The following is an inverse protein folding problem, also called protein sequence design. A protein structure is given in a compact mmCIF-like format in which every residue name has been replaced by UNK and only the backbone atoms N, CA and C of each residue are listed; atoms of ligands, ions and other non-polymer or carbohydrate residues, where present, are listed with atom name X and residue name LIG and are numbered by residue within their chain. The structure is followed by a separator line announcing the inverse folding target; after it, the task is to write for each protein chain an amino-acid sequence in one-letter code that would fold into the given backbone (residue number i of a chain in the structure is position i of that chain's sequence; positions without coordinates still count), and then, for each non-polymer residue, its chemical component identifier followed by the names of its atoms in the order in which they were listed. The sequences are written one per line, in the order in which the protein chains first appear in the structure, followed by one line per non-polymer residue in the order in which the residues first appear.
data_IF_748674076122
#
_entry.id   IF_748674076122
#
_cell.length_a   1.000
_cell.length_b   1.000
_cell.length_c   1.000
_cell.angle_alpha   90.00
_cell.angle_beta   90.00
_cell.angle_gamma   90.00
#
_symmetry.space_group_name_H-M   'P 1'
#
loop_
_entity.id
_entity.type
_entity.pdbx_description
1 polymer ?
#
# COMPACT_ATOMS: atom_id res chain seq x y z
N UNK A 1 18.51 7.52 8.55
CA UNK A 1 18.69 8.06 7.12
C UNK A 1 17.40 9.34 6.49
N UNK A 2 18.43 10.44 5.90
CA UNK A 2 17.63 11.28 5.51
C UNK A 2 16.20 11.14 4.66
N UNK A 3 14.98 11.19 4.65
CA UNK A 3 14.09 11.54 4.29
C UNK A 3 13.40 12.12 3.22
N UNK A 4 12.48 11.81 2.36
CA UNK A 4 11.71 13.00 1.38
C UNK A 4 10.73 13.65 1.26
N UNK A 5 10.26 14.89 1.08
CA UNK A 5 9.57 15.44 1.50
C UNK A 5 8.77 15.98 0.17
N UNK A 6 8.10 15.70 -0.08
CA UNK A 6 7.12 16.89 -0.86
C UNK A 6 6.46 17.80 -0.48
N UNK A 7 6.36 18.96 -1.58
CA UNK A 7 6.23 20.62 -1.19
C UNK A 7 5.62 20.89 -2.42
N UNK A 8 5.06 21.82 -2.39
CA UNK A 8 3.96 22.97 -3.50
C UNK A 8 4.11 23.92 -3.40
N UNK A 9 4.44 24.70 -4.41
CA UNK A 9 5.00 25.85 -4.85
C UNK A 9 3.20 26.95 -5.37
N UNK A 10 1.90 26.19 -4.57
CA UNK A 10 0.60 26.39 -5.11
C UNK A 10 -0.27 25.67 -5.73
N UNK A 11 -1.50 26.37 -6.17
CA UNK A 11 -1.89 25.59 -6.67
C UNK A 11 -2.17 25.26 -8.01
N UNK A 12 -1.36 26.11 -8.93
CA UNK A 12 -1.35 26.29 -10.22
C UNK A 12 0.35 26.45 -10.02
N UNK A 13 1.33 26.29 -9.15
CA UNK A 13 2.52 26.70 -9.54
C UNK A 13 2.98 27.94 -9.46
N UNK A 14 1.87 28.91 -9.02
CA UNK A 14 2.38 30.72 -8.91
C UNK A 14 3.72 30.92 -8.27
N UNK A 15 4.39 30.08 -7.43
CA UNK A 15 5.53 30.42 -6.64
C UNK A 15 6.22 29.34 -7.25
N UNK A 16 6.23 28.82 -8.46
CA UNK A 16 7.67 27.46 -8.85
C UNK A 16 8.46 28.18 -9.08
N UNK A 17 8.61 29.10 -9.60
CA UNK A 17 10.10 30.76 -9.88
C UNK A 17 10.98 30.39 -8.88
N UNK A 18 9.80 31.46 -8.06
CA UNK A 18 10.56 31.71 -6.52
C UNK A 18 11.17 31.09 -6.10
N UNK A 19 10.38 30.38 -5.17
CA UNK A 19 11.52 29.06 -4.56
C UNK A 19 12.54 28.26 -5.61
N UNK A 20 12.61 28.21 -6.69
CA UNK A 20 13.61 27.55 -7.22
C UNK A 20 14.67 28.97 -6.78
N UNK A 21 14.29 29.91 -7.28
CA UNK A 21 15.20 31.04 -7.50
C UNK A 21 16.05 31.57 -6.01
N UNK A 22 15.12 31.15 -5.24
CA UNK A 22 15.26 31.78 -3.80
C UNK A 22 16.05 30.51 -3.06
N UNK A 23 16.20 29.74 -3.65
CA UNK A 23 16.81 28.35 -2.75
C UNK A 23 15.65 27.77 -1.49
N UNK A 24 14.39 28.18 -1.85
CA UNK A 24 13.63 27.97 -0.47
C UNK A 24 12.47 26.95 -0.99
N UNK A 25 11.59 26.21 0.29
CA UNK A 25 10.70 25.65 -0.15
C UNK A 25 9.44 25.53 1.45
N UNK A 26 8.41 25.35 1.10
CA UNK A 26 7.40 25.13 2.25
C UNK A 26 6.27 26.82 1.91
N UNK A 27 6.61 27.45 1.15
CA UNK A 27 5.38 28.35 0.85
C UNK A 27 3.85 27.61 0.88
N UNK A 28 3.16 28.78 0.78
CA UNK A 28 1.40 28.76 0.98
C UNK A 28 0.80 28.78 2.57
N UNK A 29 1.42 29.28 3.41
CA UNK A 29 0.82 29.50 4.95
C UNK A 29 0.73 30.72 5.37
N UNK A 30 -0.57 31.32 4.57
CA UNK A 30 -0.01 33.15 4.72
C UNK A 30 -0.57 33.44 5.83
N UNK A 31 -1.49 32.98 6.82
CA UNK A 31 -2.23 33.27 7.89
C UNK A 31 -1.98 33.04 9.10
N UNK A 32 -0.60 32.90 9.19
CA UNK A 32 -0.06 32.01 10.28
C UNK A 32 1.14 32.77 11.03
N UNK A 33 1.90 33.37 12.21
CA UNK A 33 2.66 33.39 12.72
C UNK A 33 4.02 33.23 12.78
N UNK A 34 5.13 33.07 12.80
CA UNK A 34 6.31 32.91 13.19
C UNK A 34 5.78 31.42 14.37
N UNK A 35 6.38 30.39 13.83
CA UNK A 35 5.93 28.83 14.55
C UNK A 35 7.44 28.42 15.08
N UNK A 36 7.77 29.04 15.38
CA UNK A 36 9.50 29.02 15.74
C UNK A 36 9.48 28.65 17.02
N UNK A 37 8.10 29.09 18.19
CA UNK A 37 8.48 29.35 19.40
C UNK A 37 7.09 27.81 19.56
N UNK A 38 6.90 26.93 18.76
CA UNK A 38 5.94 26.07 18.69
C UNK A 38 6.34 24.40 19.07
N UNK A 39 6.70 23.98 20.24
CA UNK A 39 6.99 23.02 20.56
C UNK A 39 6.39 21.57 20.54
N UNK A 40 4.94 21.70 20.55
CA UNK A 40 4.14 20.28 20.37
C UNK A 40 3.56 20.39 19.21
N UNK A 41 3.18 19.36 18.70
CA UNK A 41 1.50 19.15 17.97
C UNK A 41 0.81 20.01 18.56
N UNK A 42 0.15 19.49 19.91
CA UNK A 42 -0.84 20.13 20.57
C UNK A 42 -0.92 21.26 20.10
N UNK A 43 0.07 22.11 20.28
CA UNK A 43 0.18 23.35 20.80
C UNK A 43 -0.32 24.37 19.32
N UNK A 44 0.22 23.53 18.69
CA UNK A 44 0.32 23.82 16.72
C UNK A 44 -1.45 23.63 15.59
N UNK A 45 -2.09 22.35 17.05
CA UNK A 45 -3.20 22.81 16.36
C UNK A 45 -4.34 23.40 17.12
N UNK A 46 -4.12 23.48 18.38
CA UNK A 46 -4.60 25.10 19.00
C UNK A 46 -4.38 25.80 18.46
N UNK A 47 -3.28 26.86 17.84
CA UNK A 47 -2.81 27.98 17.23
C UNK A 47 -4.06 27.38 16.16
N UNK A 48 -3.71 26.94 15.41
CA UNK A 48 -4.44 26.59 13.90
C UNK A 48 -5.90 27.08 13.91
N UNK A 49 -6.27 25.75 15.44
CA UNK A 49 -8.03 26.12 15.19
C UNK A 49 -8.27 27.46 15.76
N UNK A 50 -7.71 28.18 17.10
CA UNK A 50 -8.06 29.65 17.21
C UNK A 50 -7.48 30.83 15.93
N UNK A 51 -6.77 30.52 15.17
CA UNK A 51 -6.35 31.54 13.95
C UNK A 51 -7.24 31.21 12.42
N UNK A 52 -8.05 30.05 12.60
CA UNK A 52 -8.78 29.62 11.23
C UNK A 52 -10.17 28.89 11.95
N UNK A 53 -10.80 30.09 12.56
CA UNK A 53 -12.64 29.66 13.06
C UNK A 53 -13.40 29.06 11.98
N UNK A 54 -14.04 28.44 12.04
CA UNK A 54 -14.83 27.89 11.32
C UNK A 54 -14.81 27.05 10.65
N UNK A 55 -13.11 26.03 10.32
CA UNK A 55 -12.73 25.07 9.51
C UNK A 55 -13.17 23.61 10.45
N UNK A 56 -13.43 22.86 9.86
CA UNK A 56 -13.96 21.43 10.26
C UNK A 56 -12.74 21.21 11.02
N UNK A 57 -13.03 20.10 11.70
CA UNK A 57 -11.71 18.74 12.57
C UNK A 57 -11.13 18.25 11.89
N UNK A 58 -11.43 18.02 10.40
CA UNK A 58 -10.53 16.93 9.26
C UNK A 58 -9.43 18.17 9.18
N UNK A 59 -10.12 19.34 8.61
CA UNK A 59 -9.19 20.84 7.82
C UNK A 59 -8.20 21.16 8.53
N UNK A 60 -8.57 20.72 10.15
CA UNK A 60 -7.52 21.82 11.13
C UNK A 60 -6.79 20.48 11.34
N UNK A 61 -7.14 19.79 11.36
CA UNK A 61 -5.72 18.17 11.59
C UNK A 61 -4.59 17.95 10.27
N UNK A 62 -4.77 18.06 9.28
CA UNK A 62 -4.55 18.12 7.67
C UNK A 62 -3.66 19.21 7.77
N UNK A 63 -3.77 20.31 8.23
CA UNK A 63 -3.14 21.83 7.93
C UNK A 63 -1.97 21.78 9.22
N UNK A 64 -2.70 21.65 10.71
CA UNK A 64 -1.76 21.15 12.01
C UNK A 64 -0.41 20.39 11.18
N UNK A 65 -0.73 19.38 10.84
CA UNK A 65 0.16 18.46 10.57
C UNK A 65 0.80 18.89 9.19
N UNK A 66 0.73 19.62 8.43
CA UNK A 66 1.98 20.02 7.29
C UNK A 66 2.09 21.09 8.13
N UNK A 67 1.98 22.16 8.76
CA UNK A 67 2.91 22.59 9.28
C UNK A 67 4.11 21.90 10.41
N UNK A 68 3.45 21.52 10.86
CA UNK A 68 4.36 20.49 11.79
C UNK A 68 5.21 19.65 11.58
N UNK A 69 4.89 19.33 9.82
CA UNK A 69 6.00 18.55 9.51
C UNK A 69 6.87 19.23 8.76
N UNK A 70 6.55 20.59 7.90
CA UNK A 70 8.00 21.76 8.00
C UNK A 70 8.70 22.06 8.62
N UNK A 71 8.08 22.18 10.24
CA UNK A 71 8.56 22.99 11.53
C UNK A 71 9.17 22.06 12.26
N UNK A 72 8.70 20.69 12.24
CA UNK A 72 9.93 20.24 13.05
C UNK A 72 10.15 18.67 12.86
N UNK A 73 9.82 18.39 11.64
CA UNK A 73 10.59 17.15 10.78
C UNK A 73 11.19 17.23 9.62
N UNK A 74 11.14 18.37 9.11
CA UNK A 74 12.17 18.12 8.09
C UNK A 74 13.58 18.95 8.30
N UNK A 75 13.82 17.97 8.25
CA UNK A 75 15.59 18.07 8.89
C UNK A 75 16.60 18.67 7.35
N UNK A 76 17.95 18.75 8.12
CA UNK A 76 18.84 19.12 7.18
C UNK A 76 19.56 17.84 6.60
N UNK A 77 19.59 17.63 5.47
CA UNK A 77 19.97 16.55 4.76
C UNK A 77 18.69 16.26 4.05
N UNK A 78 17.91 16.38 4.39
CA UNK A 78 16.81 15.64 4.19
C UNK A 78 16.42 16.41 2.32
N UNK A 79 15.65 15.48 1.26
CA UNK A 79 15.35 15.85 0.25
C UNK A 79 14.28 16.46 0.10
N UNK A 80 13.95 17.79 -0.44
CA UNK A 80 12.44 18.24 -0.97
C UNK A 80 12.63 17.77 -2.66
N UNK A 81 11.21 17.62 -2.55
CA UNK A 81 10.28 17.18 -4.49
C UNK A 81 9.59 18.56 -4.25
N UNK A 82 9.69 18.51 -5.68
CA UNK A 82 8.32 19.99 -6.18
C UNK A 82 8.02 19.30 -7.16
N UNK A 83 7.09 18.70 -7.47
CA UNK A 83 6.74 18.58 -8.83
C UNK A 83 6.06 19.93 -9.13
N UNK A 84 6.86 20.17 -10.83
CA UNK A 84 6.19 21.74 -11.02
C UNK A 84 5.43 21.36 -12.34
N UNK A 85 4.06 22.43 -11.89
CA UNK A 85 3.07 22.24 -13.12
C UNK A 85 2.61 22.72 -14.16
N UNK A 86 3.92 23.84 -14.72
CA UNK A 86 4.18 25.44 -15.14
C UNK A 86 4.86 23.39 -17.20
N UNK A 87 5.65 23.05 -15.88
CA UNK A 87 6.83 22.70 -17.04
C UNK A 87 6.49 21.55 -17.31
N UNK A 88 5.71 20.35 -16.12
CA UNK A 88 5.62 19.14 -15.82
C UNK A 88 6.87 18.13 -15.86
N UNK A 89 7.58 19.03 -14.83
CA UNK A 89 8.79 18.48 -14.58
C UNK A 89 8.99 18.49 -12.87
N UNK A 90 9.87 17.79 -12.58
CA UNK A 90 10.57 17.37 -10.80
C UNK A 90 11.73 18.26 -10.84
N UNK A 91 11.49 19.17 -9.58
CA UNK A 91 12.24 19.74 -8.85
C UNK A 91 13.22 19.03 -7.27
N UNK A 92 14.70 18.62 -7.25
CA UNK A 92 15.21 17.57 -6.52
C UNK A 92 16.07 18.30 -5.55
N UNK A 93 15.78 19.01 -4.83
CA UNK A 93 17.33 19.47 -3.84
C UNK A 93 17.27 19.07 -2.15
N UNK A 94 18.40 19.22 -1.38
CA UNK A 94 19.29 18.99 -0.16
C UNK A 94 18.37 20.22 0.30
N UNK A 95 17.69 20.01 1.95
CA UNK A 95 17.49 20.94 3.17
C UNK A 95 18.86 21.03 3.69
N UNK A 96 19.20 22.93 3.36
CA UNK A 96 20.10 22.90 4.20
C UNK A 96 20.07 23.80 5.47
N UNK A 97 19.04 23.80 5.40
CA UNK A 97 18.40 24.95 7.06
C UNK A 97 17.32 24.71 7.37
N UNK A 98 17.14 23.74 8.40
CA UNK A 98 15.47 23.42 8.65
C UNK A 98 14.68 25.01 8.89
N UNK A 99 13.44 24.71 9.75
CA UNK A 99 12.67 25.68 9.53
C UNK A 99 12.60 27.66 9.75
N UNK A 100 12.11 28.47 9.57
CA UNK A 100 12.94 29.58 9.46
C UNK A 100 11.73 30.81 9.02
N UNK A 101 11.15 31.64 9.08
CA UNK A 101 10.18 32.59 9.22
C UNK A 101 11.26 33.84 8.49
N UNK A 102 11.07 33.77 7.25
CA UNK A 102 11.25 35.01 6.26
C UNK A 102 10.74 36.19 6.92
N UNK A 103 11.13 37.39 6.99
CA UNK A 103 10.58 38.89 6.50
C UNK A 103 10.33 39.28 5.51
N UNK A 104 9.28 38.78 4.92
CA UNK A 104 9.07 39.10 3.15
C UNK A 104 7.67 39.82 3.01
N UNK A 105 7.09 40.84 2.29
CA UNK A 105 6.07 41.23 2.18
C UNK A 105 4.75 40.41 1.37
N UNK A 106 5.33 39.15 1.21
CA UNK A 106 3.94 38.32 0.59
C UNK A 106 3.63 37.04 2.22
N UNK A 107 2.58 37.39 2.79
CA UNK A 107 2.34 36.18 3.86
C UNK A 107 2.97 34.64 3.66
N UNK A 108 2.60 34.19 2.40
CA UNK A 108 2.42 33.36 1.56
C UNK A 108 4.18 32.82 1.37
N UNK A 109 5.28 33.66 1.36
CA UNK A 109 6.69 33.51 1.61
C UNK A 109 7.41 33.51 2.70
N UNK A 110 6.45 33.56 3.78
CA UNK A 110 7.31 33.71 5.03
C UNK A 110 7.72 32.30 6.02
N UNK A 111 6.80 31.24 5.34
CA UNK A 111 7.53 30.05 6.32
C UNK A 111 8.35 29.27 5.34
N UNK A 112 9.56 28.86 4.99
CA UNK A 112 9.84 28.32 4.76
C UNK A 112 11.26 27.47 5.55
N UNK A 113 11.59 26.42 4.87
CA UNK A 113 13.38 25.54 4.59
C UNK A 113 13.89 25.90 3.84
N UNK A 114 15.38 25.96 3.74
CA UNK A 114 16.36 26.66 2.58
C UNK A 114 16.79 25.25 2.08
N UNK A 115 16.60 25.09 0.83
CA UNK A 115 16.79 24.05 -0.10
C UNK A 115 17.95 24.41 -0.96
N UNK A 116 18.92 23.74 -1.41
CA UNK A 116 19.90 23.50 -2.53
C UNK A 116 19.37 22.98 -3.39
N UNK A 117 19.06 23.28 -4.33
CA UNK A 117 18.39 22.75 -5.63
C UNK A 117 19.22 21.78 -6.35
N UNK A 118 19.38 20.81 -6.56
CA UNK A 118 20.65 19.79 -6.86
C UNK A 118 19.88 20.02 -8.75
N UNK A 119 18.63 19.54 -9.08
CA UNK A 119 18.71 19.14 -10.59
C UNK A 119 17.11 19.75 -10.60
N UNK A 120 16.34 20.50 -11.33
CA UNK A 120 14.99 21.25 -11.59
C UNK A 120 14.43 20.68 -12.46
N UNK A 121 14.52 19.66 -13.58
CA UNK A 121 14.39 19.41 -14.73
C UNK A 121 14.34 18.19 -15.48
N UNK A 122 13.82 17.29 -14.28
CA UNK A 122 13.48 15.90 -14.44
C UNK A 122 12.34 15.66 -15.19
N UNK A 123 12.15 14.88 -16.38
CA UNK A 123 10.92 14.84 -16.75
C UNK A 123 10.05 13.80 -15.73
N UNK A 124 8.58 14.60 -15.71
CA UNK A 124 7.43 14.06 -14.43
C UNK A 124 7.83 12.31 -15.10
N UNK A 125 7.77 11.97 -16.48
CA UNK A 125 7.93 10.34 -17.13
C UNK A 125 9.19 9.63 -16.65
N UNK A 126 10.38 10.57 -16.12
CA UNK A 126 11.15 9.55 -15.88
C UNK A 126 10.91 9.08 -14.07
N UNK A 127 10.18 9.21 -13.73
CA UNK A 127 9.72 8.46 -12.06
C UNK A 127 8.76 7.18 -12.56
N UNK A 128 8.71 6.29 -12.38
CA UNK A 128 7.69 5.47 -12.54
C UNK A 128 6.07 5.74 -11.81
N UNK A 129 5.79 4.86 -12.26
CA UNK A 129 3.46 5.15 -11.69
C UNK A 129 3.51 5.44 -10.17
N UNK A 130 4.42 4.42 -9.73
CA UNK A 130 4.47 4.23 -8.41
C UNK A 130 4.83 5.62 -7.54
N UNK A 131 6.12 5.77 -7.83
CA UNK A 131 6.95 7.58 -7.17
C UNK A 131 5.83 8.38 -7.66
N UNK A 132 5.19 8.55 -8.70
CA UNK A 132 4.31 9.45 -9.55
C UNK A 132 3.27 9.62 -8.36
N UNK A 133 2.38 8.64 -8.81
CA UNK A 133 1.31 8.25 -7.80
C UNK A 133 1.56 9.11 -6.17
N UNK A 134 2.84 8.80 -5.58
CA UNK A 134 2.89 9.52 -4.43
C UNK A 134 3.06 10.83 -4.33
N UNK A 135 3.79 11.16 -5.07
CA UNK A 135 4.46 12.38 -6.31
C UNK A 135 3.18 13.24 -6.35
N UNK A 136 1.82 12.74 -6.55
CA UNK A 136 0.20 13.39 -6.96
C UNK A 136 -0.72 13.87 -6.08
N UNK A 137 0.41 13.87 -4.45
CA UNK A 137 -0.74 14.46 -3.36
C UNK A 137 -1.17 15.46 -3.52
N UNK A 138 -2.47 16.02 -3.05
CA UNK A 138 -2.94 17.25 -3.62
C UNK A 138 -2.45 18.21 -1.67
N UNK A 139 -1.71 17.80 -0.83
CA UNK A 139 -1.12 18.38 0.00
C UNK A 139 0.18 19.24 -0.41
N UNK A 140 0.12 20.58 0.24
CA UNK A 140 1.21 21.28 0.45
C UNK A 140 2.68 20.76 0.83
N UNK A 141 2.36 20.09 1.69
CA UNK A 141 3.74 18.97 2.15
C UNK A 141 3.13 18.02 2.90
N UNK A 142 3.91 16.86 2.47
CA UNK A 142 3.94 15.56 3.54
C UNK A 142 5.41 14.78 2.87
N UNK A 143 5.64 13.76 3.85
CA UNK A 143 6.32 13.05 3.54
C UNK A 143 6.05 12.20 2.38
N UNK A 144 7.25 11.38 1.20
CA UNK A 144 6.65 10.59 0.55
C UNK A 144 6.78 9.33 0.73
N UNK A 145 5.71 8.54 0.82
CA UNK A 145 5.46 7.48 0.96
C UNK A 145 5.38 6.50 0.25
N UNK A 146 6.26 5.92 -0.38
CA UNK A 146 6.57 4.42 -1.14
C UNK A 146 7.75 4.35 -0.87
N UNK A 147 7.76 2.55 -1.16
CA UNK A 147 8.84 2.13 -0.91
C UNK A 147 10.57 2.34 -1.55
N UNK A 148 11.25 2.76 -0.61
CA UNK A 148 12.60 3.31 -0.90
C UNK A 148 12.56 4.70 -1.85
N UNK A 149 11.68 5.36 -1.84
CA UNK A 149 11.41 6.66 -2.51
C UNK A 149 12.33 7.57 -1.90
N UNK A 150 12.99 7.43 -0.78
CA UNK A 150 14.17 8.56 -0.79
C UNK A 150 15.38 8.37 -1.56
N UNK A 151 15.56 6.95 -1.47
CA UNK A 151 17.06 6.86 -2.80
C UNK A 151 16.45 7.01 -4.16
N UNK A 152 15.27 6.65 -4.41
CA UNK A 152 14.97 6.71 -5.98
C UNK A 152 14.82 7.85 -6.13
N UNK A 153 14.60 8.95 -5.31
CA UNK A 153 14.48 10.52 -5.68
C UNK A 153 15.94 11.23 -5.50
N UNK A 154 17.05 10.43 -4.97
CA UNK A 154 18.51 10.64 -4.90
C UNK A 154 19.16 10.09 -6.37
N UNK A 155 18.38 8.97 -6.90
CA UNK A 155 18.64 8.49 -8.26
C UNK A 155 18.53 9.63 -9.11
N UNK A 156 17.58 9.67 -9.20
CA UNK A 156 16.44 10.61 -10.07
C UNK A 156 17.39 11.70 -10.02
N UNK A 157 17.64 12.59 -8.57
CA UNK A 157 18.12 13.87 -8.49
C UNK A 157 19.83 14.01 -9.45
N UNK A 158 20.49 12.66 -9.48
CA UNK A 158 22.23 12.04 -9.70
C UNK A 158 22.10 11.78 -10.98
N UNK A 159 21.14 10.92 -11.34
CA UNK A 159 21.45 10.19 -13.20
C UNK A 159 20.39 10.49 -13.68
N UNK A 160 18.74 11.31 -13.18
CA UNK A 160 17.65 11.40 -14.03
C UNK A 160 16.78 9.97 -14.40
N UNK A 161 16.87 8.87 -13.89
CA UNK A 161 16.52 7.71 -13.69
C UNK A 161 16.29 7.18 -12.63
N UNK A 162 14.61 6.80 -12.54
CA UNK A 162 13.95 5.99 -11.48
C UNK A 162 14.46 4.74 -11.99
N UNK A 163 15.28 3.93 -10.76
CA UNK A 163 15.35 2.83 -11.34
C UNK A 163 14.52 1.92 -10.89
N UNK A 164 13.32 2.52 -10.08
CA UNK A 164 12.25 1.81 -9.87
C UNK A 164 12.12 1.15 -8.32
N UNK A 165 11.49 0.71 -7.72
CA UNK A 165 11.47 -0.10 -6.70
C UNK A 165 12.23 -0.82 -6.65
N UNK A 166 13.80 -1.06 -5.80
CA UNK A 166 14.71 -1.92 -5.83
C UNK A 166 14.06 -3.22 -6.04
N UNK A 167 13.87 -4.01 -7.15
CA UNK A 167 13.84 -5.54 -6.67
C UNK A 167 14.89 -5.73 -6.15
N UNK A 168 14.31 -5.89 -4.56
CA UNK A 168 14.24 -7.30 -3.40
C UNK A 168 14.67 -8.18 -4.58
N UNK A 169 16.23 -9.18 -4.19
CA UNK A 169 15.65 -10.43 -4.95
C UNK A 169 14.67 -11.23 -4.57
N UNK A 170 13.94 -11.05 -5.65
CA UNK A 170 12.19 -11.91 -5.33
C UNK A 170 11.07 -11.24 -5.78
N UNK A 171 11.37 -9.95 -5.83
CA UNK A 171 9.99 -8.59 -5.60
C UNK A 171 9.90 -8.53 -7.42
N UNK A 172 8.29 -8.46 -7.61
CA UNK A 172 7.77 -8.47 -9.16
C UNK A 172 7.46 -7.32 -9.13
N UNK A 173 7.22 -6.83 -10.67
CA UNK A 173 6.82 -5.58 -10.79
C UNK A 173 4.58 -5.41 -11.09
N UNK A 174 3.89 -4.46 -11.19
CA UNK A 174 2.73 -4.85 -11.80
C UNK A 174 2.28 -5.55 -12.42
N UNK A 175 3.23 -5.44 -13.42
CA UNK A 175 3.13 -6.64 -14.97
C UNK A 175 3.10 -7.69 -14.50
N UNK A 176 4.04 -8.62 -13.75
CA UNK A 176 4.38 -9.78 -13.63
C UNK A 176 3.35 -10.42 -12.82
N UNK A 177 1.67 -10.35 -12.81
CA UNK A 177 0.96 -11.18 -12.65
C UNK A 177 1.27 -12.19 -13.15
N UNK A 178 1.22 -13.56 -11.99
CA UNK A 178 1.77 -15.13 -12.41
C UNK A 178 0.55 -15.21 -13.11
N UNK A 179 0.63 -16.13 -14.51
CA UNK A 179 -0.32 -16.70 -14.62
C UNK A 179 -1.04 -18.00 -13.89
N UNK A 180 -2.05 -18.37 -14.49
CA UNK A 180 -2.62 -19.58 -13.32
C UNK A 180 -1.73 -21.15 -13.65
N UNK A 181 -0.70 -21.27 -14.00
CA UNK A 181 0.01 -22.23 -14.09
C UNK A 181 1.25 -21.77 -13.13
N UNK A 182 1.22 -20.76 -13.44
CA UNK A 182 2.93 -20.61 -12.14
C UNK A 182 2.20 -20.27 -11.42
N UNK A 183 0.97 -19.44 -10.81
CA UNK A 183 0.56 -19.96 -9.54
C UNK A 183 0.28 -21.63 -8.95
N UNK A 184 -0.13 -21.94 -9.78
CA UNK A 184 -0.67 -23.41 -9.39
C UNK A 184 1.10 -24.52 -9.43
N UNK A 185 1.68 -23.99 -10.35
CA UNK A 185 3.47 -24.94 -9.64
C UNK A 185 3.99 -24.39 -8.73
N UNK A 186 3.87 -22.75 -8.16
CA UNK A 186 4.31 -22.72 -6.86
C UNK A 186 3.56 -23.58 -5.27
N UNK A 187 2.10 -23.63 -5.73
CA UNK A 187 0.86 -23.95 -4.80
C UNK A 187 1.75 -25.49 -4.71
N UNK A 188 2.00 -25.80 -5.81
CA UNK A 188 2.10 -27.63 -6.00
C UNK A 188 3.79 -28.06 -5.35
N UNK A 189 4.59 -26.93 -5.75
CA UNK A 189 6.23 -27.05 -5.08
C UNK A 189 5.97 -27.15 -3.93
N UNK A 190 5.61 -25.89 -3.09
CA UNK A 190 5.42 -25.58 -1.74
C UNK A 190 4.53 -27.04 -0.79
N UNK A 191 3.98 -27.89 -1.10
CA UNK A 191 3.27 -29.01 -0.89
C UNK A 191 4.21 -30.39 -1.12
N UNK A 192 5.01 -30.16 -2.20
CA UNK A 192 5.35 -31.32 -2.76
C UNK A 192 5.24 -32.80 -2.36
N UNK A 193 5.43 -33.57 -1.63
CA UNK A 193 5.20 -35.22 -1.84
C UNK A 193 4.16 -35.11 -0.88
N UNK A 194 2.82 -34.25 -0.76
CA UNK A 194 1.65 -34.09 0.22
C UNK A 194 0.52 -34.82 -1.28
N UNK A 195 1.05 -34.01 -2.58
CA UNK A 195 0.08 -34.14 -3.73
C UNK A 195 0.47 -35.38 -4.42
N UNK A 196 -0.77 -36.22 -4.97
CA UNK A 196 -0.80 -37.51 -5.51
C UNK A 196 -1.07 -37.07 -6.61
N UNK A 197 -2.45 -36.05 -7.33
CA UNK A 197 -2.75 -36.00 -8.21
C UNK A 197 -3.00 -34.53 -8.20
N UNK A 198 -3.01 -33.85 -9.65
CA UNK A 198 -3.39 -32.65 -9.86
C UNK A 198 -4.18 -32.48 -11.41
N UNK A 199 -4.98 -31.59 -11.22
CA UNK A 199 -5.44 -31.35 -13.06
C UNK A 199 -4.66 -30.52 -13.62
N UNK A 200 -4.52 -30.29 -14.72
CA UNK A 200 -4.10 -29.50 -15.95
C UNK A 200 -4.24 -27.67 -14.76
N UNK A 201 -2.64 -27.62 -14.87
CA UNK A 201 -2.16 -26.14 -13.78
C UNK A 201 -2.55 -24.91 -14.66
N UNK A 202 -3.02 -24.78 -16.44
CA UNK A 202 -3.75 -23.70 -16.85
C UNK A 202 -5.21 -24.12 -16.31
N UNK A 203 -5.63 -24.83 -16.07
CA UNK A 203 -7.09 -24.74 -15.45
C UNK A 203 -7.61 -23.78 -13.62
N UNK A 204 -8.20 -23.25 -14.21
CA UNK A 204 -8.97 -22.84 -12.55
C UNK A 204 -10.31 -23.37 -12.52
N UNK A 205 -10.53 -24.14 -11.28
CA UNK A 205 -9.88 -24.06 -10.32
C UNK A 205 -9.03 -25.66 -10.52
N UNK A 206 -7.88 -25.68 -9.88
CA UNK A 206 -6.91 -26.93 -9.62
C UNK A 206 -7.57 -27.76 -8.87
N UNK A 207 -7.42 -28.82 -9.00
CA UNK A 207 -8.12 -29.98 -8.60
C UNK A 207 -6.94 -31.08 -7.76
N UNK A 208 -7.09 -31.28 -7.00
CA UNK A 208 -5.80 -31.76 -6.42
C UNK A 208 -6.47 -33.52 -5.32
N UNK A 209 -5.89 -34.34 -5.20
CA UNK A 209 -5.72 -35.28 -4.50
C UNK A 209 -4.34 -35.59 -3.54
N UNK A 210 -4.38 -35.42 -1.97
CA UNK A 210 -3.72 -35.21 -1.37
C UNK A 210 -3.90 -36.06 -0.42
N UNK A 211 -2.50 -36.26 0.54
CA UNK A 211 -1.81 -37.23 1.43
C UNK A 211 -2.00 -36.80 3.16
N UNK A 212 -1.56 -37.65 4.08
CA UNK A 212 -1.59 -37.07 5.12
C UNK A 212 -2.57 -36.80 5.88
N UNK A 213 -2.35 -35.47 6.75
CA UNK A 213 -3.41 -34.67 7.47
C UNK A 213 -4.18 -33.52 6.48
N UNK A 214 -3.89 -33.26 5.03
CA UNK A 214 -3.85 -32.62 4.63
C UNK A 214 -5.69 -33.15 4.07
N UNK A 215 -6.37 -32.40 3.51
CA UNK A 215 -7.66 -32.78 3.01
C UNK A 215 -7.55 -33.93 1.49
N UNK A 216 -8.11 -35.10 1.84
CA UNK A 216 -7.79 -36.01 0.80
C UNK A 216 -7.87 -35.33 -0.85
N UNK A 217 -9.28 -34.48 -1.07
CA UNK A 217 -9.74 -34.29 -2.03
C UNK A 217 -9.97 -32.50 -2.01
N UNK A 218 -9.07 -31.75 -2.53
CA UNK A 218 -9.03 -30.30 -2.52
C UNK A 218 -9.44 -29.32 -3.88
N UNK A 219 -10.29 -28.52 -3.81
CA UNK A 219 -10.18 -27.17 -5.01
C UNK A 219 -9.79 -26.01 -4.97
N UNK A 220 -8.73 -25.91 -5.22
CA UNK A 220 -8.11 -24.53 -5.32
C UNK A 220 -8.54 -23.51 -5.87
N UNK A 221 -8.91 -22.75 -5.78
CA UNK A 221 -9.49 -21.02 -6.51
C UNK A 221 -8.22 -20.54 -6.33
N UNK A 222 -7.01 -20.37 -6.83
CA UNK A 222 -5.97 -19.18 -6.64
C UNK A 222 -6.00 -17.76 -7.34
N UNK A 223 -5.37 -17.07 -6.67
CA UNK A 223 -5.08 -15.40 -6.89
C UNK A 223 -3.99 -14.76 -7.26
N UNK A 224 -3.89 -14.16 -7.77
CA UNK A 224 -2.63 -13.22 -7.27
C UNK A 224 -3.20 -12.30 -6.26
N UNK A 225 -2.62 -12.07 -5.24
CA UNK A 225 -2.91 -11.27 -3.73
C UNK A 225 -1.54 -9.97 -4.12
N UNK A 226 -2.03 -9.02 -4.52
CA UNK A 226 -1.48 -7.80 -5.06
C UNK A 226 -2.00 -6.57 -3.87
N UNK A 227 -0.62 -5.74 -3.90
CA UNK A 227 -0.47 -4.72 -3.45
C UNK A 227 -1.65 -3.26 -4.56
N UNK A 228 -2.07 -3.04 -4.98
CA UNK A 228 -2.22 -1.96 -6.23
C UNK A 228 -1.85 -0.49 -5.65
N UNK A 229 -1.29 -0.06 -6.20
CA UNK A 229 -0.79 1.45 -6.17
C UNK A 229 -1.88 1.91 -5.61
N UNK A 230 -1.69 3.00 -4.63
CA UNK A 230 -2.91 4.32 -4.68
C UNK A 230 -4.22 3.75 -3.87
N UNK A 231 -4.29 2.52 -4.10
CA UNK A 231 -5.68 1.94 -3.03
C UNK A 231 -5.51 2.42 -1.53
N UNK A 232 -6.47 3.12 -0.55
CA UNK A 232 -6.88 3.06 0.48
C UNK A 232 -7.40 1.79 1.54
N UNK A 233 -7.13 0.88 2.31
CA UNK A 233 -5.73 1.66 3.33
C UNK A 233 -4.02 1.33 2.33
N UNK A 234 -3.83 1.94 2.39
CA UNK A 234 -2.03 1.56 2.42
C UNK A 234 -1.49 0.64 3.53
N UNK A 235 -1.11 -0.85 2.95
CA UNK A 235 -0.66 -1.69 3.56
C UNK A 235 -2.07 -3.09 3.53
N UNK A 236 -2.51 -3.15 2.43
CA UNK A 236 -3.55 -4.49 2.45
C UNK A 236 -2.99 -4.99 0.84
N UNK A 237 -2.93 -6.62 0.75
CA UNK A 237 -2.61 -7.10 -0.09
C UNK A 237 -4.60 -7.40 -0.33
N UNK A 238 -4.62 -7.61 -1.72
CA UNK A 238 -6.11 -7.94 -2.20
C UNK A 238 -6.33 -8.88 -3.54
N UNK A 239 -6.86 -9.69 -3.63
CA UNK A 239 -7.67 -10.77 -4.73
C UNK A 239 -9.21 -10.76 -5.09
N UNK A 240 -8.92 -10.39 -6.86
CA UNK A 240 -10.31 -10.52 -7.10
C UNK A 240 -11.08 -11.61 -7.33
N UNK A 241 -11.90 -11.90 -6.41
CA UNK A 241 -12.50 -12.83 -7.03
C UNK A 241 -13.73 -13.22 -8.07
N UNK A 242 -13.11 -13.68 -8.86
CA UNK A 242 -13.68 -14.29 -10.59
C UNK A 242 -13.81 -15.81 -10.68
N UNK A 243 -15.02 -16.23 -10.29
CA UNK A 243 -14.77 -17.66 -11.17
C UNK A 243 -14.80 -18.22 -12.31
N UNK A 244 -14.84 -18.92 -12.28
CA UNK A 244 -15.16 -20.04 -14.22
C UNK A 244 -16.54 -19.21 -14.03
N UNK A 245 -16.53 -18.83 -15.97
CA UNK A 245 -17.95 -18.50 -16.44
C UNK A 245 -18.65 -17.47 -15.53
N UNK A 246 -17.93 -16.27 -14.69
CA UNK A 246 -18.31 -15.53 -13.84
C UNK A 246 -18.65 -14.81 -15.01
N UNK A 247 -19.81 -13.77 -15.18
CA UNK A 247 -19.69 -12.80 -15.80
C UNK A 247 -20.13 -11.33 -15.35
N UNK A 248 -19.77 -9.78 -15.91
CA UNK A 248 -19.85 -8.63 -15.55
C UNK A 248 -21.48 -8.53 -15.14
N UNK A 249 -21.90 -8.38 -13.82
CA UNK A 249 -23.27 -8.14 -13.36
C UNK A 249 -23.88 -9.46 -12.54
N UNK A 250 -23.03 -10.45 -13.28
CA UNK A 250 -23.57 -11.78 -12.47
C UNK A 250 -22.94 -11.95 -11.24
N UNK A 251 -23.41 -13.24 -10.62
CA UNK A 251 -23.39 -13.25 -9.11
C UNK A 251 -22.49 -14.65 -8.80
N UNK A 252 -21.31 -14.44 -8.11
CA UNK A 252 -20.23 -15.89 -8.16
C UNK A 252 -20.64 -16.47 -7.13
N UNK A 253 -20.39 -17.94 -7.18
CA UNK A 253 -20.11 -18.94 -5.55
C UNK A 253 -19.03 -19.44 -6.16
N UNK A 254 -18.86 -20.53 -5.44
CA UNK A 254 -17.74 -21.20 -5.47
C UNK A 254 -18.34 -22.67 -5.32
N UNK A 255 -17.44 -23.44 -6.11
CA UNK A 255 -18.33 -24.73 -6.24
C UNK A 255 -17.86 -25.96 -5.66
N UNK A 256 -18.76 -26.41 -4.76
CA UNK A 256 -18.57 -26.89 -3.35
C UNK A 256 -19.39 -28.17 -3.88
N UNK A 257 -19.22 -28.60 -4.82
CA UNK A 257 -19.45 -30.00 -5.30
C UNK A 257 -18.30 -31.21 -4.96
N UNK A 258 -18.76 -32.28 -5.68
CA UNK A 258 -17.51 -33.69 -5.20
C UNK A 258 -17.32 -34.11 -4.19
N UNK A 259 -17.69 -33.48 -3.14
CA UNK A 259 -16.98 -33.85 -1.67
C UNK A 259 -15.82 -33.02 -1.10
N UNK A 260 -15.08 -32.12 -2.02
CA UNK A 260 -14.12 -31.82 -2.41
C UNK A 260 -13.92 -30.39 -1.25
N UNK A 261 -12.89 -29.79 -0.87
CA UNK A 261 -12.66 -29.49 0.04
C UNK A 261 -12.51 -28.17 -0.68
N UNK A 262 -13.07 -27.02 -0.55
CA UNK A 262 -12.82 -25.57 -1.29
C UNK A 262 -11.97 -24.87 -0.84
N UNK A 263 -10.63 -24.52 -1.28
CA UNK A 263 -9.52 -23.94 -0.71
C UNK A 263 -9.84 -22.21 -1.54
N UNK A 264 -9.49 -21.08 -0.63
CA UNK A 264 -9.44 -19.31 -1.67
C UNK A 264 -8.25 -19.09 -1.43
N UNK A 265 -7.13 -19.33 -2.10
CA UNK A 265 -5.89 -19.29 -1.89
C UNK A 265 -5.23 -17.78 -2.95
N UNK A 266 -4.82 -16.91 -1.93
CA UNK A 266 -4.10 -15.65 -2.81
C UNK A 266 -2.42 -15.98 -2.61
N UNK A 267 -1.44 -15.72 -3.96
CA UNK A 267 0.03 -15.53 -3.50
C UNK A 267 -0.08 -14.12 -4.04
N UNK A 268 0.77 -13.80 -2.45
CA UNK A 268 1.58 -12.66 -2.95
C UNK A 268 3.30 -12.77 -2.98
N UNK A 269 3.00 -13.03 -4.14
CA UNK A 269 4.88 -13.50 -4.89
C UNK A 269 5.93 -12.40 -4.45
N UNK A 270 5.95 -11.29 -4.12
CA UNK A 270 7.13 -10.19 -3.73
C UNK A 270 7.34 -11.15 -2.65
N UNK A 271 6.33 -11.64 -1.36
CA UNK A 271 7.18 -12.13 -0.11
C UNK A 271 7.01 -13.66 -0.02
N UNK A 272 6.90 -14.10 -1.09
CA UNK A 272 6.59 -15.78 -1.25
C UNK A 272 5.63 -16.45 -0.18
N UNK A 273 4.69 -15.52 0.08
CA UNK A 273 3.42 -15.99 1.12
C UNK A 273 2.51 -16.15 0.18
N UNK A 274 1.61 -17.55 0.78
CA UNK A 274 0.06 -17.61 0.59
C UNK A 274 -0.95 -17.30 1.64
N UNK A 275 -1.36 -17.07 1.50
CA UNK A 275 -2.99 -16.31 1.94
C UNK A 275 -3.99 -17.15 2.26
N UNK A 276 -4.66 -17.80 2.73
CA UNK A 276 -6.04 -18.60 3.21
C UNK A 276 -6.78 -17.86 3.98
N UNK A 277 -7.86 -17.93 2.96
CA UNK A 277 -9.79 -17.71 3.46
C UNK A 277 -10.28 -18.03 3.26
N UNK A 278 -11.34 -18.08 4.08
CA UNK A 278 -12.51 -18.93 4.37
C UNK A 278 -13.69 -18.87 3.52
N UNK A 279 -13.13 -19.45 2.49
CA UNK A 279 -14.06 -19.95 1.15
C UNK A 279 -15.29 -19.86 1.16
N UNK A 280 -15.93 -20.25 2.30
CA UNK A 280 -17.10 -20.35 3.29
C UNK A 280 -17.79 -19.79 3.46
N UNK A 281 -17.36 -18.46 3.81
CA UNK A 281 -17.56 -16.82 4.45
C UNK A 281 -18.14 -16.37 2.83
N UNK A 282 -17.68 -16.38 1.75
CA UNK A 282 -18.07 -15.67 0.54
C UNK A 282 -18.79 -16.39 -0.17
N UNK A 283 -20.15 -15.90 -0.05
CA UNK A 283 -21.44 -16.55 -1.16
C UNK A 283 -21.91 -15.25 -1.48
N UNK A 284 -22.80 -15.52 -2.83
CA UNK A 284 -23.40 -14.79 -4.00
C UNK A 284 -22.12 -13.06 -3.51
N UNK A 285 -21.51 -13.76 -4.22
CA UNK A 285 -20.78 -12.29 -4.69
C UNK A 285 -20.58 -11.59 -6.32
N UNK A 286 -20.00 -10.23 -5.54
CA UNK A 286 -20.52 -9.69 -7.30
C UNK A 286 -18.77 -10.08 -7.84
N UNK A 287 -19.17 -10.01 -9.70
CA UNK A 287 -17.52 -10.14 -10.39
C UNK A 287 -16.95 -9.12 -9.93
N UNK A 288 -15.69 -9.37 -10.21
CA UNK A 288 -14.37 -9.43 -9.50
C UNK A 288 -14.40 -8.56 -7.89
N UNK A 289 -15.28 -9.22 -6.97
CA UNK A 289 -15.54 -8.94 -5.37
C UNK A 289 -13.77 -9.16 -4.49
N UNK A 290 -13.63 -7.59 -4.24
CA UNK A 290 -12.51 -7.64 -3.53
C UNK A 290 -12.19 -8.70 -1.77
N UNK A 291 -11.62 -9.46 -2.08
CA UNK A 291 -10.93 -10.22 -0.74
C UNK A 291 -9.64 -9.37 -0.18
N UNK A 292 -9.24 -9.07 1.04
CA UNK A 292 -8.05 -8.56 1.54
C UNK A 292 -7.23 -9.09 2.57
N UNK A 293 -6.18 -8.64 2.97
CA UNK A 293 -5.14 -9.01 3.66
C UNK A 293 -4.25 -8.06 4.41
N UNK A 294 -3.93 -8.04 5.53
CA UNK A 294 -2.83 -6.66 5.76
C UNK A 294 -2.01 -7.49 5.90
N UNK A 295 -0.86 -5.98 5.61
CA UNK A 295 0.71 -6.71 5.08
C UNK A 295 1.55 -7.22 6.54
N UNK A 296 0.69 -6.86 7.65
CA UNK A 296 1.33 -6.94 9.00
C UNK A 296 1.24 -8.49 9.00
N UNK A 297 0.42 -9.30 8.27
CA UNK A 297 0.00 -10.87 8.20
C UNK A 297 0.83 -11.71 7.42
N UNK A 298 0.79 -10.53 6.58
CA UNK A 298 1.98 -11.24 5.59
C UNK A 298 3.69 -11.22 5.56
N UNK A 299 3.94 -10.27 7.07
CA UNK A 299 5.31 -10.34 7.32
C UNK A 299 5.44 -10.85 8.70
N UNK A 300 3.75 -11.13 9.32
CA UNK A 300 4.58 -12.06 10.13
C UNK A 300 4.53 -13.28 9.69
N UNK A 301 3.69 -13.72 8.71
CA UNK A 301 4.15 -14.77 8.24
C UNK A 301 5.23 -15.29 7.79
N UNK A 302 6.20 -14.18 7.30
CA UNK A 302 7.47 -14.05 6.64
C UNK A 302 8.49 -14.66 7.63
N UNK A 303 8.19 -13.30 8.89
CA UNK A 303 9.25 -13.70 9.85
C UNK A 303 9.53 -14.84 11.07
N UNK A 304 8.10 -15.62 10.58
CA UNK A 304 7.66 -17.04 11.35
C UNK A 304 6.99 -17.86 11.01
N UNK A 305 7.20 -17.87 9.70
CA UNK A 305 6.55 -19.05 9.12
C UNK A 305 4.64 -19.38 8.87
N UNK A 306 4.12 -18.66 10.00
CA UNK A 306 2.72 -18.23 9.93
C UNK A 306 2.05 -17.03 10.42
N UNK A 307 1.52 -16.48 9.92
CA UNK A 307 0.75 -15.29 10.11
C UNK A 307 -0.85 -15.69 10.17
N UNK A 308 -1.69 -14.96 11.30
CA UNK A 308 -3.03 -14.83 11.77
C UNK A 308 -3.82 -13.30 11.35
N UNK A 309 -4.99 -13.70 10.67
CA UNK A 309 -5.51 -12.39 11.20
C UNK A 309 -7.40 -12.33 11.32
N UNK A 310 -7.57 -12.04 12.07
CA UNK A 310 -9.41 -11.71 12.54
C UNK A 310 -10.11 -11.07 11.53
N UNK A 311 -10.81 -11.11 11.21
CA UNK A 311 -12.12 -10.36 10.27
C UNK A 311 -12.93 -10.41 10.59
N UNK A 312 -14.21 -9.61 10.58
CA UNK A 312 -15.12 -9.33 10.49
C UNK A 312 -16.13 -9.14 8.85
N UNK A 313 -16.77 -9.85 8.62
CA UNK A 313 -17.50 -9.91 7.33
C UNK A 313 -19.06 -9.80 7.23
N UNK A 314 -19.58 -9.10 6.64
CA UNK A 314 -20.94 -9.03 6.30
C UNK A 314 -21.39 -9.40 4.85
N UNK A 315 -21.72 -10.76 4.68
CA UNK A 315 -22.13 -11.19 3.63
C UNK A 315 -23.41 -11.04 3.40
N UNK A 316 -23.53 -10.29 1.91
CA UNK A 316 -25.28 -9.86 1.36
C UNK A 316 -26.04 -9.17 2.15
N UNK A 317 -25.24 -8.22 3.36
CA UNK A 317 -26.31 -7.90 4.37
C UNK A 317 -26.80 -8.71 5.45
N UNK A 318 -26.43 -9.71 5.35
CA UNK A 318 -26.68 -10.76 6.18
C UNK A 318 -25.77 -10.59 8.03
N UNK A 319 -26.11 -11.91 8.63
CA UNK A 319 -25.33 -11.57 9.90
C UNK A 319 -24.08 -11.37 9.66
N UNK A 320 -23.42 -11.00 10.73
CA UNK A 320 -22.18 -10.67 10.98
C UNK A 320 -21.08 -12.04 10.80
N UNK A 321 -20.23 -12.51 9.84
CA UNK A 321 -19.26 -13.76 9.91
C UNK A 321 -17.67 -13.10 10.48
N UNK A 322 -17.36 -13.77 11.27
CA UNK A 322 -15.87 -13.86 12.21
C UNK A 322 -15.17 -14.69 10.78
N UNK A 323 -13.82 -14.24 10.40
CA UNK A 323 -12.80 -15.31 10.07
C UNK A 323 -11.55 -14.78 10.56
N UNK A 324 -10.77 -15.79 10.40
CA UNK A 324 -9.34 -15.65 10.78
C UNK A 324 -8.72 -16.09 9.72
N UNK A 325 -8.02 -15.01 8.87
CA UNK A 325 -6.95 -15.47 7.58
C UNK A 325 -5.65 -16.25 8.33
N UNK A 326 -5.51 -17.19 7.18
CA UNK A 326 -4.15 -17.78 7.66
C UNK A 326 -3.10 -17.53 6.58
N UNK A 327 -1.81 -16.60 6.63
CA UNK A 327 -0.96 -16.79 5.99
C UNK A 327 0.04 -17.41 6.15
N UNK A 328 0.78 -17.72 5.03
CA UNK A 328 2.01 -19.04 5.47
C UNK A 328 3.11 -19.07 4.19
N UNK A 329 4.60 -19.05 4.62
CA UNK A 329 5.62 -19.34 3.71
C UNK A 329 5.16 -20.88 3.04
N UNK A 330 6.27 -21.00 1.99
CA UNK A 330 5.53 -22.37 1.25
C UNK A 330 6.01 -23.53 2.28
N UNK A 331 7.20 -23.39 2.99
CA UNK A 331 7.53 -24.34 4.00
C UNK A 331 6.31 -24.64 4.86
N UNK A 332 5.29 -24.01 5.09
CA UNK A 332 4.37 -23.54 6.18
C UNK A 332 2.84 -24.47 5.75
N UNK A 333 3.66 -24.28 4.55
CA UNK A 333 1.29 -23.92 3.46
C UNK A 333 0.92 -25.40 4.33
N UNK A 334 1.56 -26.46 4.35
CA UNK A 334 0.53 -27.94 4.36
C UNK A 334 -0.30 -27.73 5.86
N UNK A 335 0.36 -27.32 6.78
CA UNK A 335 0.35 -26.95 8.38
C UNK A 335 -0.85 -25.51 7.91
N UNK A 336 -0.34 -24.54 7.58
CA UNK A 336 -1.48 -23.73 7.19
C UNK A 336 -2.96 -24.43 6.77
N UNK A 337 -2.80 -25.12 5.31
CA UNK A 337 -4.22 -25.35 4.66
C UNK A 337 -4.99 -26.21 6.28
N UNK A 338 -3.95 -27.64 6.83
CA UNK A 338 -5.12 -27.84 8.09
C UNK A 338 -5.28 -26.85 8.84
N UNK A 339 -4.68 -25.66 9.56
CA UNK A 339 -5.38 -24.93 10.27
C UNK A 339 -6.50 -24.17 9.62
N UNK A 340 -6.25 -24.09 8.56
CA UNK A 340 -7.41 -23.20 7.73
C UNK A 340 -8.31 -24.38 7.36
N UNK A 341 -8.85 -25.81 7.44
CA UNK A 341 -9.48 -26.54 7.32
C UNK A 341 -10.06 -26.96 8.77
N UNK A 342 -9.44 -26.71 9.62
CA UNK A 342 -10.27 -26.72 11.31
C UNK A 342 -10.99 -25.56 11.53
N UNK A 343 -10.51 -24.38 11.49
CA UNK A 343 -11.03 -23.27 11.20
C UNK A 343 -12.48 -22.95 10.76
N UNK A 344 -12.65 -23.57 9.28
CA UNK A 344 -13.87 -23.53 8.85
C UNK A 344 -14.59 -24.63 9.25
N UNK A 345 -14.21 -25.45 10.00
CA UNK A 345 -14.87 -26.81 10.36
C UNK A 345 -15.58 -25.85 11.67
N UNK A 346 -14.75 -25.36 12.87
CA UNK A 346 -15.34 -24.84 13.74
C UNK A 346 -15.94 -23.73 13.84
N UNK A 347 -16.27 -22.76 12.39
CA UNK A 347 -17.47 -22.15 12.09
C UNK A 347 -18.49 -22.36 11.62
N UNK A 348 -18.49 -23.85 10.84
CA UNK A 348 -19.32 -24.76 10.45
C UNK A 348 -20.82 -25.00 11.74
N UNK A 349 -19.23 -25.21 12.84
CA UNK A 349 -20.43 -25.86 13.87
C UNK A 349 -20.84 -24.69 14.89
N UNK A 350 -20.79 -23.70 14.68
CA UNK A 350 -20.85 -22.37 14.94
C UNK A 350 -20.05 -22.23 16.93
N UNK A 351 -18.59 -22.89 16.66
CA UNK A 351 -17.92 -22.62 17.64
C UNK A 351 -17.15 -21.12 17.79
N UNK A 352 -17.20 -20.26 16.60
CA UNK A 352 -16.59 -19.40 16.20
C UNK A 352 -17.17 -18.10 16.43
N UNK A 353 -18.23 -18.06 16.93
CA UNK A 353 -19.27 -16.52 17.49
C UNK A 353 -18.81 -15.45 17.66
#
# INVERSE_FOLDING_TARGET
MPTAWLTRAGRRGEREDFVLEHGVAGTGFDRLPDLSSISSRGEMKDMVRRLLPGRNKMSVANYSGQLWALRAHVSVGDLIVLPRKKTRQIAIGLVTREYWYRDDPDPGRRHVVSVDWKRTDVPWEAAHEDLRNSLSSLRTICAVKCDDGAQRLRDLMTTGRDPGTPSRPGAMTPNDRMTPSELHAEFLAALSDLVVESSDLGVKPLELKMVGSLPLRARVYMYNATRPPGGRPAGEYKIQLIVPNHERGQRGNFDLADGRIVLLVGYAADDAVFVLWDAGAYRDFAYSRNVQVKSETILAAYARGIGLQERRLRPGGGKMVRETVVAATGEHLAEAIALRVDLSRKRLLGELN
#
